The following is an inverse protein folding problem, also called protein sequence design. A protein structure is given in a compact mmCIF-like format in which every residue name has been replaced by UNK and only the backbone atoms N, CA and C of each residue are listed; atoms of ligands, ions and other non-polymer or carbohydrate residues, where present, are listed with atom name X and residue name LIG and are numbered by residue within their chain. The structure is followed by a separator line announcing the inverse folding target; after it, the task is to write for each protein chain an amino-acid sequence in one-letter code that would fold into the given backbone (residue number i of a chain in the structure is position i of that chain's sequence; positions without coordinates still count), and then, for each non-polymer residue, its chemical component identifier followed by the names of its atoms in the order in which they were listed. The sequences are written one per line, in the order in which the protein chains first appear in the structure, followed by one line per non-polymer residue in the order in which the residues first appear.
data_IF_851247080909
#
_entry.id   IF_851247080909
#
_cell.length_a   1.000
_cell.length_b   1.000
_cell.length_c   1.000
_cell.angle_alpha   90.00
_cell.angle_beta   90.00
_cell.angle_gamma   90.00
#
_symmetry.space_group_name_H-M   'P 1'
#
loop_
_entity.id
_entity.type
_entity.pdbx_description
1 polymer ?
#
# COMPACT_ATOMS: atom_id res chain seq x y z
N UNK A 1 40.91 -19.14 -0.30
CA UNK A 1 39.41 -18.95 -0.43
C UNK A 1 38.45 -17.91 0.23
N UNK A 2 37.86 -16.85 -0.87
CA UNK A 2 37.49 -16.10 0.09
C UNK A 2 35.87 -16.18 -0.43
N UNK A 3 34.63 -16.15 0.96
CA UNK A 3 33.52 -15.98 1.12
C UNK A 3 32.70 -15.21 0.00
N UNK A 4 32.67 -15.56 -1.06
CA UNK A 4 31.83 -14.71 -1.77
C UNK A 4 30.27 -14.55 -0.88
N UNK A 5 30.19 -13.89 -0.50
CA UNK A 5 28.97 -13.09 -0.08
C UNK A 5 28.05 -13.10 -0.60
N UNK A 6 27.00 -13.59 -1.14
CA UNK A 6 26.26 -13.73 -2.09
C UNK A 6 25.13 -12.24 -2.28
N UNK A 7 25.46 -11.09 -2.37
CA UNK A 7 24.93 -9.98 -2.82
C UNK A 7 23.30 -10.74 -3.87
N UNK A 8 22.33 -10.73 -2.49
CA UNK A 8 21.24 -10.72 -3.84
C UNK A 8 21.10 -9.61 -3.83
N UNK A 9 20.63 -8.94 -5.62
CA UNK A 9 20.54 -7.90 -5.80
C UNK A 9 18.87 -7.44 -4.95
N UNK A 10 18.69 -6.48 -4.34
CA UNK A 10 17.94 -5.65 -3.64
C UNK A 10 16.76 -6.07 -4.47
N UNK A 11 15.48 -6.47 -4.40
CA UNK A 11 14.44 -7.29 -5.04
C UNK A 11 13.43 -5.77 -4.74
N UNK A 12 12.69 -5.40 -5.42
CA UNK A 12 11.97 -3.72 -5.54
C UNK A 12 10.82 -4.40 -4.39
N UNK A 13 10.38 -3.72 -3.65
CA UNK A 13 9.52 -3.76 -2.17
C UNK A 13 8.35 -4.67 -2.99
N UNK A 14 8.43 -5.54 -2.64
CA UNK A 14 6.80 -6.56 -2.78
C UNK A 14 5.67 -6.78 -2.07
N UNK A 15 4.60 -6.18 -2.55
CA UNK A 15 3.45 -6.24 -1.38
C UNK A 15 3.38 -7.57 -0.68
N UNK A 16 3.64 -9.09 -1.44
CA UNK A 16 3.68 -10.33 -0.78
C UNK A 16 4.33 -10.44 -0.17
N UNK A 17 5.75 -9.67 0.34
CA UNK A 17 6.62 -9.96 0.74
C UNK A 17 6.61 -9.33 2.44
N UNK A 18 5.82 -8.01 2.33
CA UNK A 18 5.76 -7.05 3.25
C UNK A 18 4.51 -7.84 4.07
N UNK A 19 3.17 -8.19 3.30
CA UNK A 19 2.17 -8.78 3.79
C UNK A 19 2.46 -10.19 4.79
N UNK A 20 3.50 -11.10 4.14
CA UNK A 20 3.94 -11.71 4.91
C UNK A 20 5.12 -11.64 6.12
N UNK A 21 5.86 -11.13 5.91
CA UNK A 21 6.51 -10.42 7.05
C UNK A 21 6.78 -9.12 7.81
N UNK A 22 5.33 -8.48 7.92
CA UNK A 22 5.39 -7.02 8.34
C UNK A 22 6.46 -6.34 8.05
N UNK A 23 7.35 -6.40 7.38
CA UNK A 23 8.55 -5.34 7.28
C UNK A 23 8.70 -5.12 5.75
N UNK A 24 9.38 -3.94 5.52
CA UNK A 24 10.49 -4.41 4.15
C UNK A 24 11.94 -3.29 4.86
N UNK A 25 12.80 -3.72 3.71
CA UNK A 25 14.27 -3.04 3.32
C UNK A 25 14.54 -2.11 2.53
N UNK A 26 14.61 -0.72 2.99
CA UNK A 26 15.28 0.59 2.06
C UNK A 26 16.79 0.30 2.10
N UNK A 27 16.91 -0.51 0.55
CA UNK A 27 18.54 -0.57 -0.04
C UNK A 27 18.49 0.38 -1.37
N UNK A 28 20.00 0.78 -2.13
CA UNK A 28 19.72 1.50 -3.31
C UNK A 28 18.75 0.96 -4.38
N UNK A 29 18.49 -0.15 -4.16
CA UNK A 29 17.87 -0.97 -5.31
C UNK A 29 16.52 -0.60 -5.37
N UNK A 30 15.82 -0.85 -4.04
CA UNK A 30 14.57 -0.67 -3.40
C UNK A 30 13.95 1.15 -3.89
N UNK A 31 14.89 1.79 -3.29
CA UNK A 31 14.73 3.06 -4.18
C UNK A 31 15.14 3.79 -5.14
N UNK A 32 15.33 2.87 -5.64
CA UNK A 32 15.35 3.06 -7.61
C UNK A 32 14.10 2.40 -8.46
N UNK A 33 13.61 1.81 -7.44
CA UNK A 33 12.02 0.95 -7.70
C UNK A 33 10.90 1.51 -7.19
N UNK A 34 11.05 2.10 -6.10
CA UNK A 34 10.51 3.39 -5.24
C UNK A 34 10.73 4.13 -4.46
N UNK A 35 11.28 5.31 -5.66
CA UNK A 35 11.57 6.60 -5.28
C UNK A 35 10.96 7.61 -4.27
N UNK A 36 9.41 7.40 -4.15
CA UNK A 36 9.09 8.38 -2.63
C UNK A 36 9.33 7.41 -1.31
N UNK A 37 10.01 5.92 -1.06
CA UNK A 37 9.99 5.53 -0.16
C UNK A 37 11.25 6.06 0.65
N UNK A 38 11.78 6.42 0.19
CA UNK A 38 13.22 7.32 1.32
C UNK A 38 12.93 8.29 2.01
N UNK A 39 11.15 9.04 1.73
CA UNK A 39 10.66 9.81 2.05
C UNK A 39 9.94 9.09 3.59
N UNK A 40 9.88 7.98 3.87
CA UNK A 40 8.92 7.05 4.50
C UNK A 40 9.98 7.06 6.34
N UNK A 41 8.70 7.08 6.88
CA UNK A 41 9.41 7.59 8.67
C UNK A 41 8.81 6.69 9.49
N UNK A 42 9.30 6.59 11.07
CA UNK A 42 8.10 6.06 12.25
C UNK A 42 7.18 6.78 12.11
N UNK A 43 6.09 6.49 12.15
CA UNK A 43 4.30 6.71 12.64
C UNK A 43 3.90 7.00 11.26
N UNK A 44 4.53 6.86 10.09
CA UNK A 44 3.83 6.90 8.55
C UNK A 44 2.89 5.68 8.78
N UNK A 45 1.27 6.08 7.89
CA UNK A 45 0.89 5.04 7.56
C UNK A 45 1.24 4.38 5.79
N UNK A 46 0.88 3.28 5.55
CA UNK A 46 0.86 2.68 4.59
C UNK A 46 -0.17 2.00 4.11
N UNK A 47 -0.48 2.00 2.59
CA UNK A 47 -1.67 1.10 2.34
C UNK A 47 -0.82 0.19 1.68
N UNK A 48 -0.89 -1.09 1.18
CA UNK A 48 -1.20 -2.24 0.38
C UNK A 48 -1.83 -2.36 -0.62
N UNK A 49 -1.39 -2.36 -2.09
CA UNK A 49 -2.33 -3.46 -3.23
C UNK A 49 -2.02 -4.18 -3.30
N UNK A 50 -2.81 -5.37 -2.95
CA UNK A 50 -2.79 -6.55 -2.82
C UNK A 50 -2.88 -7.12 -4.89
N UNK A 51 -1.60 -7.58 -5.04
CA UNK A 51 -1.63 -8.26 -6.34
C UNK A 51 -2.66 -8.77 -6.58
N UNK A 52 -2.99 -9.58 -7.74
CA UNK A 52 -3.42 -10.90 -7.91
C UNK A 52 -3.58 -12.12 -7.41
N UNK A 53 -2.15 -12.58 -7.19
CA UNK A 53 -1.83 -13.87 -6.41
C UNK A 53 -1.73 -13.78 -4.86
N UNK A 54 -2.70 -12.62 -4.37
CA UNK A 54 -3.28 -12.19 -3.14
C UNK A 54 -4.69 -12.94 -2.78
N UNK A 55 -4.80 -14.47 -1.92
CA UNK A 55 -5.64 -15.28 -1.95
C UNK A 55 -6.61 -14.43 -1.47
N UNK A 56 -7.80 -14.34 -1.47
CA UNK A 56 -9.36 -13.20 -0.67
C UNK A 56 -9.33 -11.91 -1.05
N UNK A 57 -8.19 -11.56 -1.84
CA UNK A 57 -7.90 -10.10 -2.10
C UNK A 57 -7.18 -9.51 -3.06
N UNK A 58 -7.61 -9.97 -4.09
CA UNK A 58 -7.11 -9.94 -5.44
C UNK A 58 -7.28 -8.45 -6.02
N UNK A 59 -5.93 -7.89 -6.38
CA UNK A 59 -6.29 -6.53 -7.03
C UNK A 59 -6.96 -5.26 -6.25
N UNK A 60 -6.53 -5.40 -4.55
CA UNK A 60 -7.06 -4.22 -3.63
C UNK A 60 -6.08 -4.42 -2.71
N UNK A 61 -6.57 -2.66 -2.37
CA UNK A 61 -6.08 -1.92 -1.01
C UNK A 61 -6.85 -2.73 -0.06
N UNK A 62 -6.46 -3.61 0.94
CA UNK A 62 -7.04 -4.58 2.03
C UNK A 62 -6.32 -4.25 3.49
N UNK A 63 -4.74 -3.87 3.83
CA UNK A 63 -4.02 -3.77 4.39
C UNK A 63 -3.72 -2.92 4.99
N UNK A 64 -3.75 -2.28 6.19
CA UNK A 64 -3.25 -0.86 6.40
C UNK A 64 -2.59 -0.91 7.48
N UNK A 65 -1.33 -0.55 7.47
CA UNK A 65 0.44 -0.29 8.30
C UNK A 65 0.71 0.71 8.45
N UNK A 66 0.62 0.51 9.98
CA UNK A 66 1.58 1.71 10.60
C UNK A 66 3.87 1.57 10.75
N UNK A 67 4.05 2.24 10.11
CA UNK A 67 5.35 1.70 10.68
C UNK A 67 6.15 2.17 12.02
N UNK A 68 6.29 1.32 12.86
CA UNK A 68 6.34 1.14 14.29
C UNK A 68 8.02 1.12 14.14
N UNK A 69 8.93 0.90 14.05
CA UNK A 69 10.32 1.29 13.86
C UNK A 69 10.94 0.99 12.83
N UNK A 70 12.34 1.65 12.71
CA UNK A 70 13.18 1.47 11.88
C UNK A 70 14.89 0.74 12.75
N UNK A 71 14.72 -0.24 12.16
CA UNK A 71 16.35 -0.93 12.36
C UNK A 71 17.17 -0.92 11.79
N UNK A 72 18.26 -0.02 11.66
CA UNK A 72 19.17 0.40 10.37
C UNK A 72 18.49 0.61 8.97
N UNK A 73 18.79 -0.35 7.99
CA UNK A 73 17.53 -0.46 6.81
C UNK A 73 16.72 -0.73 6.78
N UNK A 74 15.92 -1.71 7.76
CA UNK A 74 14.59 -2.00 7.98
C UNK A 74 13.77 -1.53 8.36
N UNK A 75 12.55 -1.44 8.20
CA UNK A 75 10.97 -0.39 8.69
C UNK A 75 10.22 -1.78 9.20
N UNK A 76 9.89 -1.95 9.88
CA UNK A 76 8.96 -2.83 10.73
C UNK A 76 8.06 -2.09 10.74
N UNK A 77 6.69 -2.87 10.50
CA UNK A 77 5.27 -2.14 10.12
C UNK A 77 4.37 -2.88 10.98
N UNK A 78 3.33 -1.85 12.07
CA UNK A 78 2.58 -3.21 12.67
C UNK A 78 0.60 -3.22 11.68
N UNK A 79 0.38 -4.25 11.20
CA UNK A 79 -1.08 -3.72 10.75
C UNK A 79 -1.67 -3.52 11.70
N UNK A 80 -2.71 -2.33 11.48
CA UNK A 80 -3.47 -1.79 12.47
C UNK A 80 -5.02 -2.02 11.94
N UNK A 81 -5.13 -2.14 10.59
CA UNK A 81 -6.30 -2.91 10.00
C UNK A 81 -6.22 -3.36 9.02
N UNK A 82 -7.18 -4.36 8.56
CA UNK A 82 -7.71 -5.22 7.42
C UNK A 82 -9.25 -5.11 7.54
N UNK A 83 -9.02 -4.12 6.22
CA UNK A 83 -10.54 -3.98 5.94
C UNK A 83 -11.56 -5.52 5.57
N UNK A 84 -12.72 -5.08 5.81
CA UNK A 84 -13.74 -6.14 5.49
C UNK A 84 -14.03 -6.51 4.53
N UNK A 85 -13.54 -5.34 3.71
CA UNK A 85 -13.73 -4.83 2.05
C UNK A 85 -13.02 -4.14 1.23
N UNK A 86 -12.48 -4.90 0.40
CA UNK A 86 -11.28 -3.93 -0.66
C UNK A 86 -11.55 -2.64 -1.19
N UNK A 87 -10.59 -1.70 -1.27
CA UNK A 87 -10.50 -1.04 -2.65
C UNK A 87 -10.21 -1.51 -3.39
N UNK A 88 -10.35 -1.57 -4.58
CA UNK A 88 -10.17 -1.92 -6.24
C UNK A 88 -9.46 -0.73 -6.67
N UNK A 89 -9.17 -0.92 -7.99
CA UNK A 89 -8.07 0.21 -8.55
C UNK A 89 -9.44 1.39 -8.56
N UNK A 90 -10.74 1.04 -9.42
CA UNK A 90 -12.16 1.59 -9.48
C UNK A 90 -12.55 2.56 -8.66
N UNK A 91 -12.39 1.82 -7.91
CA UNK A 91 -13.34 2.99 -6.33
C UNK A 91 -12.16 3.75 -6.18
N UNK A 92 -10.93 3.29 -6.37
CA UNK A 92 -9.97 4.09 -5.53
C UNK A 92 -9.97 5.38 -7.14
N UNK A 93 -10.00 5.22 -8.57
CA UNK A 93 -10.08 6.11 -9.13
C UNK A 93 -10.97 7.29 -8.67
N UNK A 94 -12.62 6.61 -8.82
CA UNK A 94 -13.84 7.42 -8.59
C UNK A 94 -13.31 8.02 -7.07
N UNK A 95 -13.37 7.92 -6.04
CA UNK A 95 -13.03 8.64 -4.84
C UNK A 95 -11.96 9.69 -5.20
N UNK A 96 -11.14 9.57 -5.94
CA UNK A 96 -9.99 10.72 -6.14
C UNK A 96 -10.83 11.55 -7.16
N UNK A 97 -11.49 11.24 -8.10
CA UNK A 97 -12.33 12.00 -8.94
C UNK A 97 -13.57 13.29 -8.54
N UNK A 98 -13.88 12.73 -7.56
CA UNK A 98 -14.83 12.96 -6.43
C UNK A 98 -13.95 14.05 -5.34
N UNK A 99 -12.48 14.21 -5.16
CA UNK A 99 -12.33 14.99 -4.49
C UNK A 99 -12.06 14.15 -2.87
N UNK A 100 -12.52 12.86 -2.76
CA UNK A 100 -12.27 12.48 -1.41
C UNK A 100 -11.13 11.55 -1.18
N UNK A 101 -10.52 11.40 -2.05
CA UNK A 101 -9.11 11.14 -1.77
C UNK A 101 -7.73 11.43 -2.36
N UNK A 102 -6.58 11.45 -2.10
CA UNK A 102 -5.77 12.09 -3.06
C UNK A 102 -5.20 11.57 -3.82
N UNK A 103 -4.76 12.24 -4.76
CA UNK A 103 -4.11 11.80 -6.50
C UNK A 103 -2.68 10.52 -6.15
N UNK A 104 -2.27 10.30 -4.54
CA UNK A 104 -1.07 9.69 -4.34
C UNK A 104 -1.25 8.58 -4.30
N UNK A 105 -3.18 8.16 -4.31
CA UNK A 105 -3.28 6.48 -4.50
C UNK A 105 -3.83 6.07 -5.52
N UNK A 106 -3.57 6.79 -6.47
CA UNK A 106 -3.68 6.69 -7.94
C UNK A 106 -2.44 5.91 -8.11
N UNK A 107 -1.50 5.74 -7.74
CA UNK A 107 0.29 5.00 -7.82
C UNK A 107 0.54 4.21 -7.58
N UNK A 108 -0.48 3.58 -6.26
CA UNK A 108 -0.35 2.14 -5.67
C UNK A 108 -0.61 1.11 -6.57
N UNK A 109 -1.52 1.08 -7.60
CA UNK A 109 -1.72 -0.31 -8.56
C UNK A 109 -0.20 -0.17 -9.40
N UNK A 110 0.62 0.71 -9.39
CA UNK A 110 1.91 0.41 -10.16
C UNK A 110 2.78 -0.66 -10.01
N UNK A 111 3.38 -1.87 -10.64
CA UNK A 111 3.97 -3.05 -10.30
C UNK A 111 5.18 -2.27 -9.46
N UNK A 112 5.32 -1.24 -9.69
CA UNK A 112 6.99 -0.50 -8.89
C UNK A 112 6.90 -0.37 -7.70
N UNK A 113 4.69 0.06 -6.95
CA UNK A 113 4.98 0.57 -6.17
C UNK A 113 3.37 0.04 -5.48
N UNK A 114 3.59 -1.35 -5.20
CA UNK A 114 2.58 -2.16 -4.29
C UNK A 114 2.29 -1.81 -3.12
N UNK A 115 2.81 -0.89 -2.52
CA UNK A 115 2.71 -0.08 -1.45
C UNK A 115 2.80 1.34 -1.59
N UNK A 116 1.81 1.94 -0.71
CA UNK A 116 2.39 3.57 -0.96
C UNK A 116 2.20 3.88 0.63
N UNK A 117 2.45 5.20 0.55
CA UNK A 117 2.06 5.77 1.95
C UNK A 117 1.26 6.80 1.78
N UNK A 118 0.04 6.76 2.60
CA UNK A 118 -0.78 7.63 2.78
C UNK A 118 -1.39 8.85 3.83
N UNK A 119 -1.97 9.78 3.44
CA UNK A 119 -1.95 11.02 4.65
C UNK A 119 -3.13 10.20 5.48
N UNK A 120 -3.09 11.29 6.64
CA UNK A 120 -4.14 10.71 7.61
C UNK A 120 -5.77 11.00 7.62
N UNK A 121 -5.35 11.97 6.97
CA UNK A 121 -7.16 12.07 5.94
C UNK A 121 -7.40 10.82 4.94
N UNK A 122 -6.72 10.69 4.02
CA UNK A 122 -7.10 9.22 3.46
C UNK A 122 -7.27 8.02 4.32
N UNK A 123 -6.32 7.61 5.38
CA UNK A 123 -6.42 6.65 5.72
C UNK A 123 -7.72 6.46 7.01
N UNK A 124 -8.28 8.08 7.42
CA UNK A 124 -9.54 8.52 7.76
C UNK A 124 -10.53 7.83 7.27
N UNK A 125 -10.83 8.05 5.83
CA UNK A 125 -11.59 7.90 4.81
C UNK A 125 -11.58 6.25 4.43
N UNK A 126 -10.58 5.65 4.23
CA UNK A 126 -10.18 4.43 3.59
C UNK A 126 -11.08 3.24 4.84
N UNK A 127 -10.43 3.64 6.57
CA UNK A 127 -11.04 2.99 7.43
C UNK A 127 -12.59 2.78 7.73
N UNK A 128 -13.21 4.35 7.55
CA UNK A 128 -14.62 4.46 7.80
C UNK A 128 -15.80 4.41 7.05
N UNK A 129 -14.90 3.82 5.64
CA UNK A 129 -16.23 3.83 4.45
C UNK A 129 -16.28 2.84 3.77
N UNK A 130 -17.34 2.03 3.67
CA UNK A 130 -17.94 1.03 3.05
C UNK A 130 -17.61 0.90 1.18
N UNK A 131 -16.57 0.64 0.74
CA UNK A 131 -16.88 0.66 -0.51
C UNK A 131 -18.21 0.05 -1.23
N UNK A 132 -18.96 -0.96 -1.15
CA UNK A 132 -20.28 -1.20 -1.38
C UNK A 132 -21.64 -0.20 -1.27
N UNK A 133 -21.25 0.50 -0.45
CA UNK A 133 -22.69 1.45 0.13
C UNK A 133 -23.22 2.19 -1.00
N UNK A 134 -21.82 2.53 -2.03
CA UNK A 134 -21.55 3.55 -3.43
C UNK A 134 -22.19 2.60 -4.33
N UNK A 135 -21.53 1.43 -4.56
CA UNK A 135 -22.47 0.18 -6.02
C UNK A 135 -23.68 0.58 -5.68
N UNK A 136 -24.57 0.83 -4.48
CA UNK A 136 -26.16 0.70 -4.93
C UNK A 136 -27.10 2.51 -5.06
N UNK A 137 -25.72 3.17 -4.26
CA UNK A 137 -26.21 5.00 -4.60
C UNK A 137 -25.97 5.79 -5.79
N UNK A 138 -25.10 4.91 -6.55
CA UNK A 138 -24.36 5.55 -7.84
C UNK A 138 -25.07 5.13 -9.09
N UNK A 139 -26.13 4.37 -9.21
CA UNK A 139 -27.18 4.16 -10.33
C UNK A 139 -27.89 5.08 -10.09
N UNK A 140 -28.74 5.83 -8.69
CA UNK A 140 -29.88 6.42 -8.55
C UNK A 140 -29.87 7.79 -8.87
N UNK A 141 -28.48 8.38 -9.39
CA UNK A 141 -28.12 9.74 -9.53
C UNK A 141 -28.21 9.73 -10.82
N UNK A 142 -28.48 9.17 -11.44
CA UNK A 142 -28.77 9.30 -13.32
C UNK A 142 -30.13 9.20 -13.39
N UNK A 143 -30.76 10.51 -13.17
CA UNK A 143 -32.15 10.23 -13.94
C UNK A 143 -32.29 12.12 -13.98
#
# INVERSE_FOLDING_TARGET
MKRLKSKMPGNPIVAEDVLLHNRFTLDEESIKHNPDFHKVKVNDYLVVFCSSLVPHSPNQIKFIFLVSSKINNQFVLKNIKKLARGYNAAHIVSLVEEGKLSKKLLQCETVSHKICQIDYSDLELIINFDPIVRTYHSTSWKT
#
